data_IF_453328320773
#
_entry.id   IF_453328320773
#
_cell.length_a   1.000
_cell.length_b   1.000
_cell.length_c   1.000
_cell.angle_alpha   90.00
_cell.angle_beta   90.00
_cell.angle_gamma   90.00
#
_symmetry.space_group_name_H-M   'P 1'
#
loop_
_entity.id
_entity.type
_entity.pdbx_description
1 polymer ?
#
# COMPACT_ATOMS: atom_id res chain seq x y z
N UNK A 1 7.50 21.68 38.81
CA UNK A 1 6.95 20.55 38.59
C UNK A 1 6.67 20.46 36.84
N UNK A 2 7.41 19.83 35.56
CA UNK A 2 7.26 19.98 34.71
C UNK A 2 5.80 19.09 34.32
N UNK A 3 5.12 19.83 33.85
CA UNK A 3 3.50 19.71 33.57
C UNK A 3 3.74 18.46 32.70
N UNK A 4 3.16 17.37 33.12
CA UNK A 4 3.42 15.99 32.34
C UNK A 4 1.69 16.00 31.03
N UNK A 5 1.82 16.64 30.53
CA UNK A 5 0.92 16.94 29.20
C UNK A 5 0.26 15.80 28.99
N UNK A 6 -0.53 15.49 28.25
CA UNK A 6 -1.46 14.47 28.16
C UNK A 6 -1.17 14.24 26.38
N UNK A 7 -1.89 12.85 26.09
CA UNK A 7 -1.70 12.26 24.60
C UNK A 7 -2.87 12.91 23.60
N UNK A 8 -3.32 14.08 24.14
CA UNK A 8 -4.12 14.95 23.49
C UNK A 8 -3.37 16.20 23.11
N UNK A 9 -2.28 16.32 23.00
CA UNK A 9 -1.24 17.02 22.72
C UNK A 9 -2.00 18.15 21.47
N UNK A 10 -2.27 17.75 20.88
CA UNK A 10 -3.25 18.83 19.48
C UNK A 10 -3.98 19.48 20.39
N UNK A 11 -5.40 18.46 20.71
CA UNK A 11 -6.58 18.71 21.75
C UNK A 11 -6.38 19.57 22.40
N UNK A 12 -5.20 19.65 23.50
CA UNK A 12 -4.80 20.64 24.24
C UNK A 12 -3.82 22.14 23.52
N UNK A 13 -3.58 22.20 22.31
CA UNK A 13 -2.74 23.47 21.44
C UNK A 13 -1.38 22.78 21.41
N UNK A 14 -0.95 21.83 21.90
CA UNK A 14 0.30 21.47 21.80
C UNK A 14 0.61 20.53 20.39
N UNK A 15 2.10 20.20 20.09
CA UNK A 15 2.29 19.62 18.49
C UNK A 15 1.70 18.19 18.98
N UNK A 16 1.49 17.53 17.65
CA UNK A 16 0.28 16.12 17.59
C UNK A 16 1.84 15.09 18.05
N UNK A 17 2.28 14.96 18.99
CA UNK A 17 3.37 13.93 19.39
C UNK A 17 2.87 13.52 20.42
N UNK A 18 2.81 11.75 19.98
CA UNK A 18 2.89 10.94 21.35
C UNK A 18 3.94 11.07 22.42
N UNK A 19 3.31 10.38 23.36
CA UNK A 19 3.79 9.83 24.94
C UNK A 19 4.16 8.61 25.25
N UNK A 20 5.42 8.57 25.43
CA UNK A 20 5.83 6.78 26.07
C UNK A 20 4.36 6.33 27.47
N UNK A 21 3.97 5.46 27.00
CA UNK A 21 2.89 4.84 27.81
C UNK A 21 3.14 4.53 29.41
N UNK A 22 3.51 5.40 30.12
CA UNK A 22 3.90 5.05 31.25
C UNK A 22 2.80 5.18 32.48
N UNK A 23 2.07 6.30 32.10
CA UNK A 23 0.68 6.29 32.92
C UNK A 23 -0.49 6.34 31.22
N UNK A 24 -1.55 5.78 32.12
CA UNK A 24 -2.88 5.31 30.82
C UNK A 24 -3.56 6.71 30.59
N UNK A 25 -3.92 6.58 30.00
CA UNK A 25 -4.94 8.01 29.33
C UNK A 25 -6.35 8.27 30.55
N UNK A 26 -6.45 6.70 30.90
CA UNK A 26 -7.83 6.32 31.75
C UNK A 26 -7.13 7.09 33.05
N UNK A 27 -6.05 7.44 33.55
CA UNK A 27 -5.54 7.24 34.67
C UNK A 27 -5.51 8.85 34.51
N UNK A 28 -4.81 9.23 33.11
CA UNK A 28 -4.67 10.78 33.10
C UNK A 28 -3.91 11.27 31.60
N UNK A 29 -5.21 11.73 31.24
CA UNK A 29 -5.08 12.29 29.38
C UNK A 29 -5.24 13.60 29.60
N UNK A 30 -6.34 13.79 29.12
CA UNK A 30 -6.96 15.11 28.22
C UNK A 30 -6.81 16.60 29.94
N UNK A 31 -6.06 17.35 30.01
CA UNK A 31 -5.62 18.48 30.82
C UNK A 31 -5.33 17.67 32.05
N UNK A 32 -5.02 16.40 32.42
CA UNK A 32 -4.42 16.02 33.21
C UNK A 32 -5.60 15.19 33.98
N UNK A 33 -6.74 14.79 33.25
CA UNK A 33 -8.11 13.65 33.44
C UNK A 33 -8.08 12.88 32.96
N UNK A 34 -8.90 11.77 33.68
CA UNK A 34 -9.27 10.50 32.93
C UNK A 34 -10.18 10.67 31.71
N UNK A 35 -9.57 9.80 30.95
CA UNK A 35 -9.72 10.14 29.59
C UNK A 35 -9.59 9.09 28.79
N UNK A 36 -10.86 8.41 28.03
CA UNK A 36 -11.24 7.39 27.00
C UNK A 36 -11.28 8.17 25.59
N UNK A 37 -10.18 7.67 24.61
CA UNK A 37 -10.29 7.85 23.06
C UNK A 37 -11.57 6.36 22.94
N UNK A 38 -12.44 6.57 21.82
CA UNK A 38 -13.31 5.77 20.96
C UNK A 38 -13.44 6.12 19.92
N UNK A 39 -13.18 5.13 18.64
CA UNK A 39 -13.47 5.38 17.16
C UNK A 39 -14.72 5.27 17.20
N UNK A 40 -15.03 6.94 16.07
CA UNK A 40 -16.41 7.04 15.96
C UNK A 40 -17.60 5.72 15.33
N UNK A 41 -17.05 4.61 15.08
CA UNK A 41 -17.12 3.47 14.55
C UNK A 41 -17.60 2.42 15.75
N UNK A 42 -16.76 2.76 16.59
CA UNK A 42 -17.22 1.78 18.37
C UNK A 42 -18.45 2.62 18.75
N UNK A 43 -18.51 3.91 18.90
CA UNK A 43 -19.07 4.71 19.12
C UNK A 43 -20.55 4.17 18.54
N UNK A 44 -20.88 4.05 17.12
CA UNK A 44 -22.00 4.27 16.31
C UNK A 44 -22.78 2.88 16.35
N UNK A 45 -21.63 1.60 16.97
CA UNK A 45 -22.18 0.58 17.19
C UNK A 45 -23.10 -0.19 18.89
N UNK A 46 -22.66 0.90 19.52
CA UNK A 46 -23.66 1.07 21.12
C UNK A 46 -24.76 0.71 21.50
N UNK A 47 -25.23 2.11 20.44
CA UNK A 47 -26.90 1.95 20.03
C UNK A 47 -27.68 0.71 20.19
N UNK A 48 -26.85 0.16 18.87
CA UNK A 48 -27.40 -1.27 18.66
C UNK A 48 -27.21 -2.15 19.33
N UNK A 49 -26.43 -2.49 19.75
CA UNK A 49 -25.84 -3.21 21.47
C UNK A 49 -26.68 -3.14 22.55
N UNK A 50 -26.86 -1.68 22.85
CA UNK A 50 -28.16 -1.44 24.14
C UNK A 50 -29.00 -1.99 23.68
N UNK A 51 -29.78 -1.65 22.28
CA UNK A 51 -31.14 -1.89 22.13
C UNK A 51 -31.79 -3.48 21.67
N UNK A 52 -30.64 -4.17 21.07
CA UNK A 52 -30.45 -5.84 20.78
C UNK A 52 -30.47 -6.49 21.52
N UNK A 53 -29.05 -5.86 22.61
CA UNK A 53 -28.61 -7.44 23.17
C UNK A 53 -27.16 -7.41 22.74
N UNK A 54 -26.15 -7.30 23.90
CA UNK A 54 -24.77 -7.66 23.40
C UNK A 54 -24.30 -9.38 22.89
N UNK A 55 -25.31 -10.42 23.47
CA UNK A 55 -25.65 -11.72 22.84
C UNK A 55 -25.83 -11.29 21.45
N UNK A 56 -27.11 -10.56 21.04
CA UNK A 56 -27.39 -10.49 19.33
C UNK A 56 -25.72 -9.92 18.75
N UNK A 57 -25.22 -9.16 19.18
CA UNK A 57 -24.17 -8.03 18.46
C UNK A 57 -23.13 -9.66 18.18
N UNK A 58 -23.09 -10.55 19.27
CA UNK A 58 -21.85 -11.25 19.56
C UNK A 58 -22.23 -12.52 18.32
N UNK A 59 -23.50 -12.81 17.92
CA UNK A 59 -23.87 -13.56 17.23
C UNK A 59 -23.64 -12.98 15.53
N UNK A 60 -22.97 -12.24 15.51
CA UNK A 60 -22.10 -11.66 14.38
C UNK A 60 -20.43 -11.62 14.42
N UNK A 61 -19.98 -12.06 13.49
CA UNK A 61 -18.43 -12.23 13.54
C UNK A 61 -17.97 -13.58 13.84
N UNK A 62 -16.58 -13.57 13.78
CA UNK A 62 -16.04 -15.11 14.32
C UNK A 62 -15.70 -15.48 16.03
N UNK A 63 -15.68 -16.51 16.57
CA UNK A 63 -15.09 -16.41 18.14
C UNK A 63 -14.31 -15.53 18.63
N UNK A 64 -13.18 -15.11 17.87
CA UNK A 64 -12.09 -14.06 18.65
C UNK A 64 -12.28 -12.55 18.15
N UNK A 65 -13.47 -12.15 17.27
CA UNK A 65 -14.04 -11.15 16.90
C UNK A 65 -15.25 -10.99 16.68
N UNK A 66 -16.36 -10.45 17.56
CA UNK A 66 -17.59 -10.20 17.06
C UNK A 66 -18.14 -8.81 16.60
N UNK A 67 -19.22 -9.06 16.24
CA UNK A 67 -19.95 -7.85 15.44
C UNK A 67 -19.52 -7.84 14.20
N UNK A 68 -19.61 -6.45 13.42
CA UNK A 68 -19.37 -5.94 11.74
C UNK A 68 -18.30 -5.07 12.12
N UNK A 69 -17.75 -4.43 10.72
CA UNK A 69 -16.76 -3.98 10.55
C UNK A 69 -17.09 -3.71 8.64
N UNK A 70 -16.99 -1.65 9.50
CA UNK A 70 -16.89 -1.32 8.01
C UNK A 70 -15.48 -1.10 7.14
N UNK A 71 -15.77 -1.35 5.72
CA UNK A 71 -14.34 -0.78 4.65
C UNK A 71 -14.44 -0.35 3.96
N UNK A 72 -13.76 0.64 3.58
CA UNK A 72 -13.35 1.29 2.24
C UNK A 72 -13.01 0.20 1.28
N UNK A 73 -13.27 0.10 0.13
CA UNK A 73 -13.76 -0.60 -0.86
C UNK A 73 -12.62 -0.13 -2.16
N UNK A 74 -11.73 0.33 -2.41
CA UNK A 74 -11.22 0.81 -3.27
C UNK A 74 -9.80 0.20 -3.75
N UNK A 75 -9.47 0.79 -4.82
CA UNK A 75 -8.28 0.43 -6.00
C UNK A 75 -8.60 -0.09 -7.02
N UNK A 76 -8.43 -1.33 -7.73
CA UNK A 76 -8.57 -1.90 -9.31
C UNK A 76 -9.66 -2.73 -8.96
N UNK A 77 -10.97 -2.06 -8.34
CA UNK A 77 -12.39 -2.94 -7.72
C UNK A 77 -13.39 -2.56 -8.81
N UNK A 78 -14.29 -3.21 -9.19
CA UNK A 78 -15.02 -2.42 -10.74
C UNK A 78 -16.30 -1.19 -9.16
N UNK A 79 -16.51 -1.94 -8.18
CA UNK A 79 -17.90 -1.17 -6.95
C UNK A 79 -16.80 -0.65 -5.79
N UNK A 80 -16.55 0.40 -5.99
CA UNK A 80 -15.92 1.32 -5.06
C UNK A 80 -16.58 1.86 -3.90
N UNK A 81 -16.57 1.41 -2.54
CA UNK A 81 -17.38 2.24 -1.70
C UNK A 81 -17.06 2.00 -0.07
N UNK A 82 -18.11 2.24 0.73
CA UNK A 82 -18.27 1.92 2.12
C UNK A 82 -18.73 0.67 1.97
N UNK A 83 -18.14 -0.05 2.95
CA UNK A 83 -18.67 -1.90 2.90
C UNK A 83 -18.92 -2.15 4.18
N UNK A 84 -20.22 -2.83 4.49
CA UNK A 84 -20.51 -2.99 6.68
C UNK A 84 -20.58 -4.56 5.78
N UNK A 85 -19.16 -5.70 7.05
CA UNK A 85 -19.52 -6.61 6.69
C UNK A 85 -19.31 -7.36 8.20
N UNK A 86 -19.86 -8.52 8.10
CA UNK A 86 -19.76 -9.27 9.04
C UNK A 86 -18.21 -10.09 9.45
N UNK A 87 -17.70 -9.44 10.75
CA UNK A 87 -16.41 -10.35 11.06
C UNK A 87 -16.17 -11.53 10.79
N UNK A 88 -15.01 -12.04 10.00
CA UNK A 88 -14.81 -13.24 9.20
C UNK A 88 -14.86 -13.57 8.23
N UNK A 89 -15.78 -12.48 7.50
CA UNK A 89 -16.23 -13.26 6.07
C UNK A 89 -14.42 -12.72 5.13
N UNK A 90 -14.46 -13.82 4.29
CA UNK A 90 -13.55 -14.16 3.54
C UNK A 90 -13.38 -13.01 2.30
N UNK A 91 -12.18 -12.45 2.27
CA UNK A 91 -11.64 -11.39 1.54
C UNK A 91 -12.08 -12.01 0.12
N UNK A 92 -12.45 -12.84 -0.84
CA UNK A 92 -12.86 -13.33 -1.69
C UNK A 92 -14.10 -12.71 -1.85
N UNK A 93 -14.74 -12.73 -0.90
CA UNK A 93 -16.42 -12.55 -0.72
C UNK A 93 -16.63 -10.82 -1.10
N UNK A 94 -15.79 -10.28 0.22
CA UNK A 94 -16.33 -8.60 -0.37
C UNK A 94 -15.50 -8.45 -1.62
N UNK A 95 -14.24 -8.78 -1.97
CA UNK A 95 -13.70 -8.14 -3.40
C UNK A 95 -14.50 -8.49 -4.63
N UNK A 96 -15.07 -10.10 -4.45
CA UNK A 96 -15.84 -10.73 -6.22
C UNK A 96 -17.37 -10.51 -5.65
N UNK A 97 -17.54 -10.73 -4.48
CA UNK A 97 -19.43 -10.37 -4.89
C UNK A 97 -19.50 -8.94 -4.12
N UNK A 98 -19.50 -8.18 -3.25
CA UNK A 98 -19.35 -7.22 -3.06
C UNK A 98 -19.00 -6.16 -4.39
N UNK A 99 -17.70 -6.09 -4.11
CA UNK A 99 -16.66 -5.39 -5.39
C UNK A 99 -17.05 -5.73 -6.52
N UNK A 100 -17.28 -6.78 -6.77
CA UNK A 100 -17.43 -6.90 -8.47
C UNK A 100 -16.80 -7.74 -9.27
N UNK A 101 -15.39 -7.81 -8.36
CA UNK A 101 -14.21 -7.89 -8.74
C UNK A 101 -13.44 -6.94 -9.57
N UNK A 102 -12.81 -7.62 -9.68
CA UNK A 102 -10.97 -6.62 -10.69
C UNK A 102 -11.74 -6.09 -11.46
N UNK A 103 -11.42 -4.96 -11.68
CA UNK A 103 -11.80 -4.13 -12.84
C UNK A 103 -11.11 -4.27 -14.16
N UNK A 104 -11.68 -4.40 -15.22
CA UNK A 104 -11.40 -4.81 -16.40
C UNK A 104 -11.38 -5.90 -16.65
N UNK A 105 -11.70 -7.38 -16.02
CA UNK A 105 -11.52 -8.62 -15.72
C UNK A 105 -10.40 -9.13 -15.63
N UNK A 106 -9.19 -8.47 -14.83
CA UNK A 106 -7.65 -8.87 -14.82
C UNK A 106 -7.53 -9.70 -14.02
N UNK A 107 -6.55 -10.32 -13.81
CA UNK A 107 -6.01 -10.93 -12.67
C UNK A 107 -6.06 -10.19 -10.99
N UNK A 108 -6.43 -10.77 -10.22
CA UNK A 108 -6.17 -10.25 -8.94
C UNK A 108 -4.36 -10.54 -8.71
N UNK A 109 -4.18 -9.29 -8.07
CA UNK A 109 -2.53 -9.62 -7.34
C UNK A 109 -2.23 -10.00 -5.85
N UNK A 110 -3.55 -8.54 -5.32
CA UNK A 110 -3.27 -8.38 -4.15
C UNK A 110 -4.45 -7.69 -3.27
N UNK A 111 -4.21 -7.32 -1.81
CA UNK A 111 -5.46 -6.67 -1.59
C UNK A 111 -4.40 -5.80 -0.13
N UNK A 112 -4.58 -4.67 -0.24
CA UNK A 112 -3.61 -3.86 0.86
C UNK A 112 -4.72 -3.71 2.23
N UNK A 113 -4.79 -4.10 3.18
CA UNK A 113 -5.73 -3.81 4.14
C UNK A 113 -4.81 -3.56 5.88
N UNK A 114 -5.90 -2.53 6.39
CA UNK A 114 -5.14 -1.88 7.78
C UNK A 114 -5.07 -0.69 6.92
N UNK A 115 -5.02 0.43 6.24
CA UNK A 115 -4.83 1.70 5.96
C UNK A 115 -3.34 1.88 5.51
N UNK A 116 -2.47 3.03 5.57
CA UNK A 116 -1.28 3.03 4.91
C UNK A 116 -0.24 2.12 5.80
N UNK A 117 -0.25 2.01 7.34
CA UNK A 117 0.47 1.15 7.21
C UNK A 117 0.89 -0.42 7.85
N UNK A 118 -0.31 -0.76 6.99
CA UNK A 118 -0.68 -2.03 6.57
C UNK A 118 -0.25 -3.23 5.80
N UNK A 119 -0.13 -4.44 6.07
CA UNK A 119 0.45 -5.22 4.79
C UNK A 119 -0.62 -5.58 3.57
N UNK A 120 0.12 -5.83 2.42
CA UNK A 120 -0.55 -6.41 1.75
C UNK A 120 -0.57 -8.24 1.22
N UNK A 121 -1.65 -8.28 0.90
CA UNK A 121 -2.01 -9.82 1.38
C UNK A 121 -1.87 -10.42 -0.25
N UNK A 122 -1.43 -11.23 -0.73
CA UNK A 122 -1.23 -12.13 -2.34
C UNK A 122 -2.57 -12.86 -2.39
N UNK A 123 -2.68 -12.80 -3.68
CA UNK A 123 -3.86 -13.92 -4.57
C UNK A 123 -4.11 -15.17 -3.31
N UNK A 124 -2.83 -15.81 -3.06
CA UNK A 124 -3.15 -17.36 -2.63
C UNK A 124 -3.64 -17.10 -1.12
N UNK A 125 -3.97 -16.06 -0.70
CA UNK A 125 -4.13 -15.99 0.78
C UNK A 125 -5.82 -15.30 0.42
N UNK A 126 -6.26 -15.30 -0.43
CA UNK A 126 -7.90 -14.76 -0.96
C UNK A 126 -8.86 -15.25 -0.17
N UNK A 127 -8.81 -16.26 -0.22
CA UNK A 127 -9.61 -17.10 0.91
C UNK A 127 -9.85 -16.61 2.44
N UNK A 128 -8.74 -16.38 3.42
CA UNK A 128 -8.13 -15.86 4.54
C UNK A 128 -9.43 -15.20 4.75
N UNK A 129 -9.88 -15.38 6.47
CA UNK A 129 -10.93 -14.45 6.75
C UNK A 129 -10.21 -12.95 7.22
N UNK A 130 -11.53 -12.44 7.25
CA UNK A 130 -11.36 -11.13 7.44
C UNK A 130 -11.43 -10.89 9.48
N UNK A 131 -10.80 -10.96 9.86
CA UNK A 131 -10.37 -11.08 11.75
C UNK A 131 -9.10 -10.39 12.58
N UNK A 132 -9.11 -10.06 13.19
CA UNK A 132 -7.72 -9.52 13.96
C UNK A 132 -6.68 -10.78 13.67
N UNK A 133 -6.59 -11.83 14.34
CA UNK A 133 -6.06 -12.64 14.07
C UNK A 133 -5.17 -13.23 13.00
N UNK A 134 -6.06 -13.64 11.99
CA UNK A 134 -6.04 -14.02 10.76
C UNK A 134 -4.95 -13.14 9.76
N UNK A 135 -5.76 -12.06 9.88
CA UNK A 135 -4.68 -10.53 9.12
C UNK A 135 -3.30 -10.51 9.79
N UNK A 136 -3.34 -10.45 11.08
CA UNK A 136 -2.25 -10.51 11.61
C UNK A 136 -1.36 -11.28 11.17
N UNK A 137 -1.65 -12.25 10.93
CA UNK A 137 -0.66 -13.73 10.60
C UNK A 137 -0.23 -13.55 9.10
N UNK A 138 -0.60 -12.90 8.56
CA UNK A 138 0.07 -12.63 7.20
C UNK A 138 0.44 -11.07 6.83
N UNK A 139 1.31 -10.73 7.77
CA UNK A 139 1.96 -9.64 8.06
C UNK A 139 0.99 -8.40 7.50
N UNK A 140 -0.32 -7.82 7.61
CA UNK A 140 -1.30 -6.86 7.56
C UNK A 140 -1.63 -6.76 9.25
N UNK A 141 -3.11 -6.06 8.99
CA UNK A 141 -3.56 -5.75 10.32
C UNK A 141 -5.26 -5.37 10.07
N UNK A 142 -5.80 -5.40 10.92
CA UNK A 142 -7.11 -4.73 10.75
C UNK A 142 -6.81 -3.42 11.69
N UNK A 143 -6.79 -2.49 10.26
CA UNK A 143 -6.60 -0.92 10.87
C UNK A 143 -7.72 0.15 10.99
N UNK A 144 -7.52 0.73 10.19
CA UNK A 144 -8.58 1.68 9.61
C UNK A 144 -10.11 0.92 8.88
N UNK A 145 -10.09 -0.03 8.45
CA UNK A 145 -11.29 -0.71 7.93
C UNK A 145 -10.59 -0.25 5.97
N UNK A 146 -9.46 0.24 5.76
CA UNK A 146 -8.39 0.72 4.31
C UNK A 146 -8.75 -0.99 3.43
N UNK A 147 -9.48 -1.05 2.43
CA UNK A 147 -8.99 -2.28 1.40
C UNK A 147 -9.07 -2.02 -0.27
N UNK A 148 -7.48 -2.02 -0.27
CA UNK A 148 -7.23 -1.44 -1.65
C UNK A 148 -6.79 -2.40 -2.52
N UNK A 149 -7.05 -2.95 -3.86
CA UNK A 149 -7.33 -3.97 -4.56
C UNK A 149 -6.35 -3.80 -5.75
N UNK A 150 -5.92 -4.14 -5.54
CA UNK A 150 -4.22 -4.43 -6.69
C UNK A 150 -4.06 -5.47 -7.68
N UNK A 151 -3.98 -5.30 -9.18
CA UNK A 151 -3.91 -5.94 -10.06
C UNK A 151 -2.95 -6.52 -10.35
N UNK A 152 -2.57 -7.34 -11.78
CA UNK A 152 -1.41 -7.95 -12.15
C UNK A 152 -0.81 -6.64 -12.83
N UNK A 153 -1.16 -5.58 -13.09
CA UNK A 153 -0.13 -4.40 -13.70
C UNK A 153 0.09 -3.61 -12.06
N UNK A 154 0.09 -4.17 -10.88
CA UNK A 154 0.17 -3.52 -9.85
C UNK A 154 1.87 -3.65 -9.46
N UNK A 155 2.96 -2.37 -9.56
CA UNK A 155 4.11 -2.61 -9.20
C UNK A 155 3.97 -2.78 -7.76
N UNK A 156 4.58 -3.81 -7.23
CA UNK A 156 4.44 -4.31 -5.55
C UNK A 156 5.33 -3.26 -4.96
N UNK A 157 6.55 -3.19 -5.73
CA UNK A 157 7.47 -1.85 -5.31
C UNK A 157 7.40 -0.80 -5.16
N UNK A 158 6.60 -0.36 -5.49
CA UNK A 158 6.30 0.96 -5.93
C UNK A 158 5.42 1.12 -5.06
N UNK A 159 3.85 0.11 -4.58
CA UNK A 159 3.52 0.18 -3.80
C UNK A 159 3.74 0.50 -2.56
N UNK A 160 4.68 -0.13 -2.20
CA UNK A 160 5.44 -0.19 -0.93
C UNK A 160 5.97 1.27 -0.70
N UNK A 161 6.78 1.84 -1.74
CA UNK A 161 7.51 3.12 -1.72
C UNK A 161 6.52 4.13 -1.28
N UNK A 162 5.24 4.02 -2.16
CA UNK A 162 4.10 4.70 -2.25
C UNK A 162 3.58 4.73 -0.51
N UNK A 163 3.36 4.11 0.28
CA UNK A 163 2.92 4.18 1.58
C UNK A 163 4.10 4.71 2.30
N UNK A 164 5.28 3.95 2.45
CA UNK A 164 6.16 4.56 3.08
C UNK A 164 6.46 5.98 2.89
N UNK A 165 6.48 6.15 1.41
CA UNK A 165 6.57 8.39 1.65
C UNK A 165 5.55 8.74 2.35
N UNK A 166 4.13 8.62 2.21
CA UNK A 166 3.00 8.72 2.85
C UNK A 166 3.17 8.73 4.08
N UNK A 167 4.09 7.50 4.94
CA UNK A 167 4.15 6.83 6.51
C UNK A 167 5.77 8.36 6.82
N UNK A 168 6.58 8.68 6.06
CA UNK A 168 7.36 9.18 6.57
C UNK A 168 6.86 10.89 6.23
N UNK A 169 5.39 11.43 5.73
CA UNK A 169 5.12 12.49 5.30
C UNK A 169 4.29 12.69 6.79
N UNK A 170 3.65 11.47 7.24
CA UNK A 170 2.82 11.77 8.17
C UNK A 170 3.26 11.39 9.90
N UNK A 171 5.12 11.40 9.89
CA UNK A 171 5.24 11.13 10.66
C UNK A 171 5.41 12.14 11.60
N UNK A 172 5.07 12.27 12.70
CA UNK A 172 5.63 13.25 13.67
C UNK A 172 7.31 14.16 13.88
N UNK A 173 7.68 12.44 13.25
CA UNK A 173 9.56 12.94 14.05
C UNK A 173 10.11 13.01 15.36
N UNK A 174 9.51 12.87 16.34
CA UNK A 174 9.86 12.40 17.56
C UNK A 174 10.83 11.39 17.67
N UNK A 175 10.18 10.62 17.37
CA UNK A 175 11.54 9.13 17.83
C UNK A 175 12.61 8.97 16.42
N UNK A 176 13.52 8.95 16.96
CA UNK A 176 14.67 8.63 16.08
C UNK A 176 14.53 7.36 15.11
N UNK A 177 13.85 6.39 15.49
CA UNK A 177 13.69 4.91 14.60
C UNK A 177 12.53 5.23 13.60
N UNK A 178 11.57 6.18 14.27
CA UNK A 178 10.72 6.26 13.30
C UNK A 178 10.89 7.29 12.05
N UNK A 179 12.08 8.54 12.28
CA UNK A 179 12.08 9.60 11.71
C UNK A 179 13.01 8.84 10.73
N UNK A 180 14.23 8.74 11.40
CA UNK A 180 15.53 8.09 10.33
C UNK A 180 15.10 6.97 9.64
N UNK A 181 15.03 6.18 10.20
CA UNK A 181 14.33 4.41 9.48
C UNK A 181 13.17 4.65 8.61
N UNK A 182 12.37 5.38 8.30
CA UNK A 182 11.38 5.26 7.35
C UNK A 182 12.22 6.24 6.32
N UNK A 183 13.03 7.48 6.69
CA UNK A 183 13.72 8.16 5.76
C UNK A 183 14.79 7.36 4.52
N UNK A 184 15.55 6.70 5.62
CA UNK A 184 16.01 4.96 5.16
C UNK A 184 15.86 4.02 4.39
N UNK A 185 14.88 3.77 4.61
CA UNK A 185 13.93 2.78 3.51
C UNK A 185 13.70 3.27 2.44
N UNK A 186 12.98 5.03 2.56
CA UNK A 186 12.21 5.14 1.44
C UNK A 186 13.18 5.68 0.51
N UNK A 187 14.65 5.79 0.54
CA UNK A 187 15.94 6.25 -0.12
C UNK A 187 16.46 5.03 -0.52
N UNK A 188 16.11 3.53 0.18
CA UNK A 188 16.15 2.19 -0.54
C UNK A 188 15.29 2.06 -1.86
N UNK A 189 14.57 2.78 -1.36
CA UNK A 189 13.02 1.57 -2.18
C UNK A 189 12.92 2.65 -3.51
N UNK A 190 13.76 4.72 -3.03
CA UNK A 190 13.06 5.21 -4.26
C UNK A 190 14.97 4.71 -5.06
N UNK A 191 15.95 4.67 -5.05
CA UNK A 191 16.64 4.02 -5.62
C UNK A 191 16.11 2.29 -6.14
N UNK A 192 16.09 1.77 -5.99
CA UNK A 192 15.38 0.59 -6.11
C UNK A 192 14.16 0.72 -7.38
N UNK A 193 13.36 1.38 -7.17
CA UNK A 193 12.60 2.35 -8.72
C UNK A 193 13.27 2.88 -9.46
N UNK A 194 14.01 3.43 -8.98
CA UNK A 194 15.01 4.27 -10.54
C UNK A 194 16.03 3.39 -10.86
N UNK A 195 15.99 2.10 -10.61
CA UNK A 195 16.91 1.02 -10.90
C UNK A 195 18.43 1.28 -10.89
N UNK A 196 18.81 1.71 -9.35
CA UNK A 196 19.81 2.06 -8.80
C UNK A 196 19.75 0.99 -7.92
N UNK A 197 19.05 0.09 -7.38
CA UNK A 197 19.05 -1.12 -6.59
C UNK A 197 20.26 -1.71 -6.54
N UNK A 198 20.75 -2.09 -5.77
CA UNK A 198 21.67 -2.95 -5.05
C UNK A 198 21.42 -3.88 -4.13
N UNK A 199 22.91 -5.28 -4.26
CA UNK A 199 22.52 -6.17 -3.72
C UNK A 199 23.00 -6.10 -2.11
N UNK A 200 21.88 -6.66 -1.12
CA UNK A 200 22.30 -6.31 0.16
C UNK A 200 20.91 -4.93 0.42
N UNK A 201 20.43 -4.37 -0.44
CA UNK A 201 19.09 -3.60 0.13
C UNK A 201 18.17 -4.38 0.40
N UNK A 202 17.44 -5.36 -0.35
CA UNK A 202 16.70 -6.39 0.45
C UNK A 202 16.52 -6.67 2.04
N UNK A 203 17.50 -6.97 2.46
CA UNK A 203 18.66 -7.14 3.70
C UNK A 203 18.60 -5.91 4.80
N UNK A 204 18.87 -5.56 4.35
CA UNK A 204 18.79 -3.78 5.17
C UNK A 204 17.68 -3.06 5.17
N UNK A 205 16.69 -3.63 4.60
CA UNK A 205 14.76 -2.63 4.42
C UNK A 205 14.42 -3.95 5.54
N UNK A 206 15.09 -5.32 5.62
CA UNK A 206 14.22 -5.78 6.53
C UNK A 206 14.99 -5.83 7.86
N UNK A 207 15.96 -4.99 8.30
CA UNK A 207 16.91 -5.38 9.46
C UNK A 207 16.36 -3.56 10.04
N UNK A 208 16.05 -2.81 9.06
CA UNK A 208 15.35 -1.66 9.16
C UNK A 208 13.94 -1.57 9.81
N UNK A 209 13.30 -2.79 9.10
CA UNK A 209 11.91 -2.94 9.72
C UNK A 209 11.81 -3.53 10.86
N UNK A 210 12.49 -4.29 11.26
CA UNK A 210 13.00 -5.07 12.61
C UNK A 210 13.16 -3.86 13.52
N UNK A 211 13.87 -2.97 13.46
CA UNK A 211 14.52 -1.96 14.35
C UNK A 211 13.11 -1.12 14.20
N UNK A 212 12.13 -0.68 13.54
CA UNK A 212 11.05 0.05 13.75
C UNK A 212 10.11 -0.53 14.20
N UNK A 213 9.86 -1.97 14.26
CA UNK A 213 9.03 -2.70 15.12
C UNK A 213 9.21 -2.38 16.65
N UNK A 214 10.52 -3.04 16.84
CA UNK A 214 10.92 -3.33 18.13
C UNK A 214 11.04 -1.68 18.63
N UNK A 215 11.63 -0.85 18.40
CA UNK A 215 11.67 0.35 19.03
C UNK A 215 10.91 1.66 18.95
N UNK A 216 10.17 2.07 17.68
CA UNK A 216 9.63 3.14 17.65
C UNK A 216 8.65 3.37 18.37
N UNK A 217 8.12 4.90 18.87
CA UNK A 217 6.98 4.93 20.28
C UNK A 217 5.73 4.93 20.05
N UNK A 218 5.56 4.96 18.92
CA UNK A 218 4.00 4.86 18.71
C UNK A 218 3.54 3.37 17.78
N UNK A 219 2.38 3.43 18.07
CA UNK A 219 1.92 2.48 16.88
C UNK A 219 2.32 2.61 15.43
N UNK A 220 2.14 3.86 14.83
CA UNK A 220 2.44 4.27 13.49
C UNK A 220 3.95 3.71 13.09
N UNK A 221 4.93 4.48 14.26
CA UNK A 221 6.45 3.75 13.82
C UNK A 221 6.21 1.99 13.80
N UNK A 222 5.85 1.47 14.69
CA UNK A 222 5.80 0.37 15.03
C UNK A 222 5.45 -0.47 13.59
N UNK A 223 4.58 -0.09 12.90
CA UNK A 223 3.61 -0.78 11.77
C UNK A 223 4.06 -0.36 10.71
N UNK A 224 4.64 1.19 10.21
CA UNK A 224 5.13 1.75 9.35
C UNK A 224 5.97 1.14 8.29
N UNK A 225 6.58 0.02 8.27
CA UNK A 225 7.53 -0.91 7.35
C UNK A 225 6.78 -2.05 6.90
N UNK A 226 5.13 -2.60 7.62
CA UNK A 226 4.62 -3.26 7.60
C UNK A 226 4.34 -3.52 5.91
N UNK A 227 3.95 -2.14 4.97
CA UNK A 227 3.82 -2.77 3.64
C UNK A 227 5.10 -3.18 2.86
N UNK A 228 6.34 -2.63 3.54
CA UNK A 228 7.66 -3.21 2.93
C UNK A 228 7.89 -4.28 3.04
N UNK A 229 7.47 -4.73 4.52
CA UNK A 229 7.90 -6.46 5.19
C UNK A 229 6.94 -7.20 4.35
N UNK A 230 5.78 -6.79 3.87
CA UNK A 230 5.15 -8.29 3.39
C UNK A 230 5.12 -8.22 2.12
N UNK A 231 5.72 -6.82 1.08
CA UNK A 231 5.74 -6.88 -0.34
C UNK A 231 7.52 -7.37 -0.52
N UNK A 232 8.06 -7.59 0.33
CA UNK A 232 9.17 -8.26 0.46
C UNK A 232 8.86 -9.48 0.65
N UNK A 233 8.10 -10.07 1.19
CA UNK A 233 7.94 -11.46 1.60
C UNK A 233 7.12 -12.30 0.73
N UNK A 234 5.94 -11.48 -0.02
CA UNK A 234 5.32 -12.04 -1.06
C UNK A 234 5.91 -11.81 -2.17
N UNK A 235 6.37 -10.79 -2.97
CA UNK A 235 6.65 -10.33 -4.05
C UNK A 235 7.76 -10.04 -4.09
N UNK A 236 9.07 -10.61 -3.49
CA UNK A 236 10.56 -10.85 -3.60
C UNK A 236 11.25 -11.38 -4.76
N UNK A 237 10.15 -11.34 -6.02
CA UNK A 237 10.82 -11.60 -7.58
C UNK A 237 10.54 -10.71 -7.77
N UNK A 238 9.54 -9.17 -7.21
CA UNK A 238 9.87 -7.89 -8.02
C UNK A 238 10.91 -7.26 -7.76
N UNK A 239 11.14 -7.51 -5.96
CA UNK A 239 12.23 -6.45 -5.95
C UNK A 239 14.17 -7.21 -6.45
N UNK A 240 13.68 -8.45 -6.78
CA UNK A 240 14.94 -9.30 -7.57
C UNK A 240 14.82 -8.87 -8.71
N UNK A 241 13.99 -8.82 -9.38
CA UNK A 241 14.07 -8.23 -10.96
C UNK A 241 13.87 -6.71 -10.75
N UNK A 242 13.49 -5.45 -9.84
CA UNK A 242 14.22 -4.28 -9.59
C UNK A 242 15.78 -3.98 -9.65
N UNK A 243 16.05 -4.87 -8.48
CA UNK A 243 17.75 -4.36 -8.02
C UNK A 243 18.49 -5.44 -9.23
N UNK A 244 18.18 -6.37 -9.68
CA UNK A 244 19.30 -7.34 -10.54
C UNK A 244 19.05 -7.47 -12.36
N UNK A 245 17.90 -7.10 -12.43
CA UNK A 245 17.66 -7.19 -14.16
C UNK A 245 17.48 -5.84 -14.75
N UNK A 246 17.12 -4.86 -13.79
CA UNK A 246 16.94 -3.58 -13.85
C UNK A 246 15.35 -3.59 -14.80
N UNK A 247 14.39 -4.06 -13.94
CA UNK A 247 13.06 -4.15 -15.16
C UNK A 247 12.22 -3.92 -14.34
N UNK A 248 10.87 -3.51 -14.67
CA UNK A 248 9.86 -3.19 -13.82
C UNK A 248 8.72 -4.18 -14.63
N UNK A 249 8.24 -5.67 -14.04
CA UNK A 249 7.39 -6.41 -14.61
C UNK A 249 5.96 -6.08 -14.86
N UNK A 250 5.34 -4.48 -14.20
CA UNK A 250 3.98 -4.17 -13.72
C UNK A 250 4.45 -2.79 -15.04
N UNK A 251 5.41 -2.73 -15.56
CA UNK A 251 5.41 -1.40 -16.14
C UNK A 251 5.27 0.04 -15.16
N UNK A 252 5.37 -0.11 -14.24
CA UNK A 252 5.10 1.61 -13.56
C UNK A 252 6.27 2.60 -13.45
N UNK A 253 7.46 2.03 -13.21
CA UNK A 253 8.46 2.50 -12.65
C UNK A 253 9.09 2.84 -13.67
N UNK A 254 8.89 3.61 -14.53
CA UNK A 254 9.35 4.70 -15.72
C UNK A 254 10.95 4.85 -16.01
N UNK A 255 12.01 4.35 -14.58
CA UNK A 255 13.03 4.25 -14.81
C UNK A 255 13.54 2.79 -15.61
N UNK A 256 12.59 2.14 -15.26
CA UNK A 256 12.88 0.61 -15.69
C UNK A 256 12.40 0.09 -16.86
N UNK A 257 11.42 0.75 -17.21
CA UNK A 257 10.92 0.47 -18.47
C UNK A 257 11.46 0.62 -19.70
N UNK A 258 11.35 -0.25 -20.77
CA UNK A 258 12.37 -0.05 -22.09
C UNK A 258 10.71 -0.49 -22.73
N UNK A 259 10.78 0.67 -23.80
CA UNK A 259 9.80 0.34 -24.78
C UNK A 259 10.57 0.06 -26.21
N UNK A 260 9.37 -1.23 -26.50
CA UNK A 260 10.19 -1.51 -28.34
C UNK A 260 8.25 -2.38 -28.94
N UNK A 261 8.73 -2.17 -30.10
CA UNK A 261 7.28 -1.55 -31.22
C UNK A 261 7.41 -3.50 -31.78
N UNK A 262 6.67 -3.88 -31.84
CA UNK A 262 6.29 -5.06 -31.95
C UNK A 262 5.72 -4.54 -33.77
N UNK A 263 6.73 -5.56 -34.26
CA UNK A 263 6.97 -5.14 -35.81
C UNK A 263 5.41 -5.97 -36.38
N UNK A 264 5.07 -6.81 -36.06
CA UNK A 264 3.60 -7.52 -36.62
C UNK A 264 2.43 -6.61 -36.21
N UNK A 265 2.20 -6.01 -35.17
CA UNK A 265 1.15 -4.90 -34.94
C UNK A 265 1.28 -4.33 -35.46
N UNK A 266 2.37 -3.34 -35.94
CA UNK A 266 3.04 -2.06 -35.85
C UNK A 266 2.71 -1.95 -37.47
N UNK A 267 1.85 -1.15 -37.50
CA UNK A 267 1.27 -0.30 -39.03
C UNK A 267 2.42 0.32 -39.84
N UNK A 268 3.14 1.10 -39.34
CA UNK A 268 3.85 2.49 -39.78
C UNK A 268 3.60 3.48 -39.93
N UNK A 269 2.65 4.34 -38.66
CA UNK A 269 1.48 5.24 -39.20
C UNK A 269 2.26 6.77 -38.82
N UNK A 270 3.42 6.34 -38.17
CA UNK A 270 4.32 7.62 -37.96
C UNK A 270 4.31 8.42 -36.83
N UNK A 271 2.94 8.01 -35.90
CA UNK A 271 2.58 8.87 -34.79
C UNK A 271 4.40 9.18 -33.47
N UNK A 272 4.07 7.68 -33.01
CA UNK A 272 5.36 7.17 -32.33
C UNK A 272 6.48 8.40 -32.47
N UNK A 273 6.91 8.36 -34.12
CA UNK A 273 8.19 9.20 -34.28
C UNK A 273 7.86 10.39 -33.95
N UNK A 274 6.59 11.15 -34.59
CA UNK A 274 5.99 12.55 -34.82
C UNK A 274 6.14 13.38 -33.12
N UNK A 275 5.69 11.96 -32.39
CA UNK A 275 5.30 12.79 -30.78
C UNK A 275 6.68 12.35 -30.25
N UNK A 276 8.06 11.67 -30.47
CA UNK A 276 9.04 11.72 -29.68
C UNK A 276 9.72 12.53 -29.67
N UNK A 277 9.51 13.02 -28.03
CA UNK A 277 10.59 14.68 -27.74
C UNK A 277 11.84 14.48 -27.96
N UNK A 278 12.54 13.28 -28.52
CA UNK A 278 13.72 13.10 -28.20
C UNK A 278 14.04 12.61 -29.66
N UNK A 279 13.20 12.21 -30.54
CA UNK A 279 13.53 11.61 -31.57
C UNK A 279 14.49 10.39 -31.69
N UNK A 280 13.71 9.31 -30.70
CA UNK A 280 14.62 8.07 -30.35
C UNK A 280 14.10 7.01 -31.29
N UNK A 281 12.44 7.65 -32.44
CA UNK A 281 11.91 6.87 -32.77
C UNK A 281 12.82 6.77 -34.89
N UNK A 282 12.97 5.52 -34.97
CA UNK A 282 13.21 5.62 -36.56
C UNK A 282 12.05 4.42 -37.15
N UNK A 283 12.18 4.79 -38.37
CA UNK A 283 11.33 4.38 -39.20
C UNK A 283 10.71 4.89 -39.97
N UNK A 284 10.25 4.19 -41.46
CA UNK A 284 9.45 4.71 -42.95
C UNK A 284 7.98 4.00 -42.59
N UNK A 285 7.10 5.44 -43.55
CA UNK A 285 5.90 5.07 -43.63
C UNK A 285 5.69 3.89 -44.54
N UNK A 286 4.90 2.80 -43.60
CA UNK A 286 4.20 1.18 -43.56
C UNK A 286 5.23 0.49 -43.53
N UNK A 287 6.42 0.97 -42.65
CA UNK A 287 7.34 -0.48 -42.35
C UNK A 287 6.91 -0.21 -40.77
N UNK A 288 7.59 -1.27 -40.09
CA UNK A 288 7.93 -1.43 -38.83
C UNK A 288 8.47 -0.15 -38.37
N UNK A 289 8.60 0.70 -37.27
CA UNK A 289 9.24 1.11 -36.31
C UNK A 289 9.99 0.52 -35.30
N UNK A 290 11.33 1.60 -35.02
CA UNK A 290 12.09 0.65 -33.70
C UNK A 290 12.56 2.45 -32.79
N UNK A 291 12.50 1.77 -31.50
CA UNK A 291 12.83 2.57 -30.39
C UNK A 291 14.76 2.03 -30.39
N UNK A 292 15.06 3.39 -30.48
CA UNK A 292 16.76 3.17 -29.91
C UNK A 292 16.77 3.79 -28.67
N UNK A 293 17.36 2.73 -27.72
CA UNK A 293 17.28 2.58 -26.19
C UNK A 293 18.35 3.46 -26.13
N UNK A 294 19.02 4.14 -26.12
CA UNK A 294 20.47 5.10 -25.86
C UNK A 294 19.31 6.59 -26.19
N UNK A 295 18.98 6.68 -27.08
CA UNK A 295 18.07 7.89 -27.48
C UNK A 295 16.77 8.04 -26.15
N UNK A 296 16.21 6.91 -26.37
CA UNK A 296 15.12 7.27 -25.34
C UNK A 296 15.00 7.51 -24.08
N UNK A 297 14.75 8.91 -23.90
CA UNK A 297 14.31 8.99 -22.35
C UNK A 297 13.29 8.10 -21.49
N UNK A 298 12.38 7.61 -22.22
CA UNK A 298 11.16 6.85 -21.46
C UNK A 298 10.33 7.27 -21.06
N UNK A 299 9.84 8.13 -21.82
CA UNK A 299 8.62 9.17 -21.91
C UNK A 299 6.96 8.40 -21.68
N UNK A 300 7.14 7.19 -22.47
CA UNK A 300 6.13 6.74 -22.46
C UNK A 300 4.83 7.23 -23.66
N UNK A 301 5.46 8.31 -24.00
CA UNK A 301 4.33 8.77 -25.40
C UNK A 301 3.61 8.34 -26.37
N UNK A 302 5.17 7.53 -26.74
CA UNK A 302 4.96 6.29 -27.91
C UNK A 302 4.13 5.50 -27.66
N UNK A 303 4.32 5.16 -26.48
CA UNK A 303 3.00 4.13 -26.00
C UNK A 303 1.69 4.11 -25.84
N UNK A 304 1.65 5.26 -25.12
CA UNK A 304 0.25 6.10 -25.27
C UNK A 304 -0.37 6.28 -25.98
N UNK A 305 0.10 7.05 -26.89
CA UNK A 305 -0.28 7.21 -28.29
C UNK A 305 -0.57 6.43 -29.75
N UNK A 306 0.07 5.26 -29.06
CA UNK A 306 -0.47 3.65 -30.54
C UNK A 306 -1.59 3.60 -30.09
N UNK A 307 -2.20 3.79 -31.36
CA UNK A 307 -3.56 3.20 -31.91
C UNK A 307 -3.79 1.83 -32.02
N UNK A 308 -2.45 1.14 -32.17
CA UNK A 308 -2.28 0.05 -32.71
C UNK A 308 -2.15 -1.37 -31.23
N UNK A 309 -1.98 -0.88 -30.04
CA UNK A 309 -1.12 -1.20 -29.12
C UNK A 309 -0.10 -2.46 -29.46
N UNK A 310 0.55 -1.32 -30.56
CA UNK A 310 2.03 -2.26 -31.31
C UNK A 310 3.21 -1.65 -30.26
N UNK A 311 3.30 -0.78 -29.27
CA UNK A 311 4.13 -0.70 -28.28
C UNK A 311 4.21 -0.92 -26.87
N UNK A 312 5.66 -2.01 -27.05
CA UNK A 312 5.33 -3.23 -25.93
C UNK A 312 6.17 -2.66 -24.53
N UNK A 313 5.53 -2.42 -23.45
CA UNK A 313 6.46 -2.24 -22.32
C UNK A 313 7.07 -2.48 -21.87
N UNK A 314 8.09 -3.40 -21.57
CA UNK A 314 8.92 -4.35 -20.81
C UNK A 314 9.88 -3.75 -19.71
#
# INVERSE_FOLDING_TARGET
MRRVHGPDGLVEGLPGEPRAKHVHTVESGLWGKPTNLNNAETWANIPAIINRGGEWFATLGTEGSKGTKVFSLVGEVVNTGLVEVPMGMPLRQIIEQIGGGVKGGKAFKAVQTGGPSGGCIPAEHLDARVDFDELTKLGSMMGSGGLIVMDERTCMVDVARYFLAFLMDESCGKCTPCREGLAQMLHILDRITEGEGQAGDIERLEALGELLAGTALCALGKTAANPVMSTVRYFRDEYDAHIHQKKCTAGVCSALVTFVIDAEACKGCGICKRDCPTQAVSGEKKAPHSIDAESCVKCGVCYEDCPFDAVIAE
#
